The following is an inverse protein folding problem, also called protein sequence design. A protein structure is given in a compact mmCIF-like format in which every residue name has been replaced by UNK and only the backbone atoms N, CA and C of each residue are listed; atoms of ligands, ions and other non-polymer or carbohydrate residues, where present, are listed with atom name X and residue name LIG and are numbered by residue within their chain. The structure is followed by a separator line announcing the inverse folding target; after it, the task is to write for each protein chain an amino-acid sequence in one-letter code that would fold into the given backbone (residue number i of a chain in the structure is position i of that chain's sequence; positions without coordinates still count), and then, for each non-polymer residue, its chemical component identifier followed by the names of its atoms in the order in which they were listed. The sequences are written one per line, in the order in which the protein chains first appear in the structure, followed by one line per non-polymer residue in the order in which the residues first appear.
data_IF_950281143317
#
_entry.id   IF_950281143317
#
_cell.length_a   1.000
_cell.length_b   1.000
_cell.length_c   1.000
_cell.angle_alpha   90.00
_cell.angle_beta   90.00
_cell.angle_gamma   90.00
#
_symmetry.space_group_name_H-M   'P 1'
#
loop_
_entity.id
_entity.type
_entity.pdbx_description
1 polymer ?
#
# COMPACT_ATOMS: atom_id res chain seq x y z
N UNK A 1 -11.94 2.21 -7.90
CA UNK A 1 -11.10 0.67 -8.60
C UNK A 1 -10.46 0.27 -7.99
N UNK A 2 -9.16 1.26 -7.32
CA UNK A 2 -7.74 0.55 -6.86
C UNK A 2 -7.68 0.10 -6.10
N UNK A 3 -8.95 1.02 -5.10
CA UNK A 3 -8.99 1.09 -3.82
C UNK A 3 -9.12 -0.83 -2.90
N UNK A 4 -10.46 -1.28 -4.12
CA UNK A 4 -11.15 -2.30 -4.34
C UNK A 4 -9.86 -3.46 -4.35
N UNK A 5 -9.51 -3.24 -5.30
CA UNK A 5 -8.29 -4.32 -5.78
C UNK A 5 -7.00 -4.52 -4.70
N UNK A 6 -6.99 -3.38 -3.87
CA UNK A 6 -5.65 -3.08 -3.05
C UNK A 6 -7.07 -4.03 -1.57
N UNK A 7 -7.80 -3.67 -1.12
CA UNK A 7 -8.50 -4.45 -0.20
C UNK A 7 -8.77 -5.58 -0.52
N UNK A 8 -8.70 -6.42 -1.81
CA UNK A 8 -8.73 -7.90 -1.58
C UNK A 8 -7.31 -8.40 -1.44
N UNK A 9 -6.44 -7.90 -2.05
CA UNK A 9 -5.34 -8.56 -1.35
C UNK A 9 -5.00 -7.90 -0.02
N UNK A 10 -5.03 -6.96 0.60
CA UNK A 10 -5.01 -7.06 2.20
C UNK A 10 -5.38 -7.94 2.38
N UNK A 11 -7.14 -8.70 2.25
CA UNK A 11 -7.69 -9.49 2.95
C UNK A 11 -7.09 -10.76 2.93
N UNK A 12 -6.37 -11.45 1.65
CA UNK A 12 -5.39 -12.45 2.11
C UNK A 12 -4.34 -12.30 2.67
N UNK A 13 -3.56 -11.08 2.72
CA UNK A 13 -2.46 -11.32 3.54
C UNK A 13 -3.00 -11.43 5.25
N UNK A 14 -4.23 -10.56 5.59
CA UNK A 14 -4.24 -10.39 6.91
C UNK A 14 -4.34 -11.84 8.13
N UNK A 15 -4.19 -12.78 7.69
CA UNK A 15 -4.59 -13.68 8.29
C UNK A 15 -2.80 -14.41 8.61
N UNK A 16 -2.26 -13.66 7.97
CA UNK A 16 -0.71 -14.03 8.20
C UNK A 16 0.48 -13.31 8.79
N UNK A 17 -0.53 -11.86 9.25
CA UNK A 17 0.29 -10.86 9.75
C UNK A 17 -0.31 -10.83 11.19
N UNK A 18 0.22 -10.19 12.21
CA UNK A 18 -0.46 -10.11 13.57
C UNK A 18 0.10 -8.05 13.23
N UNK A 19 -0.05 -7.32 12.54
CA UNK A 19 0.11 -5.66 12.52
C UNK A 19 -0.86 -5.31 11.34
N UNK A 20 -1.22 -4.01 11.88
CA UNK A 20 -2.20 -3.53 10.69
C UNK A 20 -1.50 -3.34 9.59
N UNK A 21 -2.17 -3.56 8.58
CA UNK A 21 -1.37 -3.90 7.19
C UNK A 21 -2.74 -2.92 5.81
N UNK A 22 -2.23 -2.04 5.19
CA UNK A 22 -2.77 -0.73 4.57
C UNK A 22 -2.41 -0.25 3.36
N UNK A 23 -2.70 0.51 2.75
CA UNK A 23 -2.16 1.11 1.40
C UNK A 23 -2.69 3.30 1.66
N UNK A 24 -1.54 3.64 1.62
CA UNK A 24 -1.87 5.21 2.22
C UNK A 24 -2.03 6.10 0.62
N UNK A 25 -2.46 7.07 0.16
CA UNK A 25 -1.92 7.92 -1.00
C UNK A 25 -0.86 9.23 -0.94
N UNK A 26 -1.01 9.67 -1.97
CA UNK A 26 -0.16 10.93 -1.37
C UNK A 26 -0.22 11.78 -0.24
N UNK A 27 -1.44 11.80 -0.36
CA UNK A 27 -1.76 13.04 0.92
C UNK A 27 -1.73 12.57 2.12
N UNK A 28 -1.36 10.99 2.54
CA UNK A 28 -1.69 10.23 3.65
C UNK A 28 -2.95 9.84 4.36
N UNK A 29 -3.73 9.65 3.55
CA UNK A 29 -5.37 9.13 3.52
C UNK A 29 -4.97 7.54 3.57
N UNK A 30 -5.45 6.76 4.09
CA UNK A 30 -5.40 5.54 4.10
C UNK A 30 -6.83 4.80 3.43
N UNK A 31 -6.61 4.41 2.10
CA UNK A 31 -7.09 3.86 0.98
C UNK A 31 -7.77 2.14 1.27
N UNK A 32 -6.84 1.72 1.53
CA UNK A 32 -6.96 0.10 1.99
C UNK A 32 -6.65 -0.49 2.84
N UNK A 33 -7.05 -1.23 3.85
CA UNK A 33 -6.77 -1.78 5.17
C UNK A 33 -7.11 -2.46 6.08
N UNK A 34 -6.66 -3.36 6.53
CA UNK A 34 -6.71 -4.87 6.92
C UNK A 34 -7.78 -4.76 7.97
N UNK A 35 -7.67 -3.23 8.94
CA UNK A 35 -8.80 -2.75 9.79
C UNK A 35 -9.82 -2.18 9.09
N UNK A 36 -10.83 -2.46 8.65
CA UNK A 36 -12.07 -1.21 7.67
C UNK A 36 -11.90 0.08 8.00
N UNK A 37 -12.18 0.18 9.75
CA UNK A 37 -12.17 1.24 10.57
C UNK A 37 -11.49 2.50 10.42
N UNK A 38 -10.21 1.79 9.72
CA UNK A 38 -9.01 2.95 9.64
C UNK A 38 -8.58 3.66 8.11
N UNK A 39 -9.99 3.12 7.35
CA UNK A 39 -9.81 3.47 6.08
C UNK A 39 -10.48 5.03 5.95
N UNK A 40 -10.33 6.01 5.33
CA UNK A 40 -10.32 7.50 5.71
C UNK A 40 -9.47 8.36 6.56
N UNK A 41 -9.31 7.64 7.67
CA UNK A 41 -7.78 8.37 8.16
C UNK A 41 -6.49 8.59 7.61
N UNK A 42 -6.19 9.67 8.37
CA UNK A 42 -5.12 9.96 7.70
C UNK A 42 -3.98 9.78 8.71
N UNK A 43 -2.79 9.60 8.15
CA UNK A 43 -1.60 9.02 8.51
C UNK A 43 -0.38 10.26 8.72
N UNK A 44 -0.04 10.82 9.49
CA UNK A 44 1.49 12.15 9.38
C UNK A 44 2.64 11.34 8.93
N UNK A 45 3.19 10.66 9.03
CA UNK A 45 4.08 9.79 9.14
C UNK A 45 4.40 9.08 7.52
N UNK A 46 2.79 9.32 6.86
CA UNK A 46 3.04 8.66 5.41
C UNK A 46 3.46 9.84 4.73
N UNK A 47 2.86 10.95 4.82
CA UNK A 47 3.25 12.09 4.24
C UNK A 47 4.61 12.64 4.06
N UNK A 48 5.34 12.36 5.61
CA UNK A 48 6.68 12.29 5.81
C UNK A 48 7.49 11.53 4.24
N UNK A 49 7.09 10.37 4.48
CA UNK A 49 7.91 9.33 3.97
C UNK A 49 7.14 9.84 2.54
N UNK A 50 6.55 10.13 1.85
CA UNK A 50 6.73 10.36 0.84
C UNK A 50 7.58 11.69 -0.07
N UNK A 51 7.65 12.70 0.98
CA UNK A 51 8.19 13.30 1.39
C UNK A 51 10.03 13.67 0.87
N UNK A 52 10.29 12.16 2.15
CA UNK A 52 11.63 12.20 1.64
C UNK A 52 12.03 11.40 0.35
N UNK A 53 11.04 10.83 -0.60
CA UNK A 53 11.29 10.30 -1.75
C UNK A 53 11.91 8.96 -1.55
N UNK A 54 11.96 8.27 -1.05
CA UNK A 54 12.04 6.66 -0.65
C UNK A 54 11.32 6.14 -1.30
N UNK A 55 12.11 4.98 -1.71
CA UNK A 55 11.39 3.83 -2.05
C UNK A 55 10.89 2.76 -1.01
N UNK A 56 11.59 2.43 -0.09
CA UNK A 56 11.10 1.98 1.63
C UNK A 56 11.65 3.05 2.34
N UNK A 57 11.12 2.67 3.25
CA UNK A 57 10.96 3.43 5.00
C UNK A 57 10.24 3.52 6.01
N UNK A 58 11.07 3.71 7.01
CA UNK A 58 9.67 3.83 8.29
C UNK A 58 9.92 5.53 8.63
N UNK A 59 8.68 5.54 9.70
CA UNK A 59 8.52 7.22 9.94
C UNK A 59 7.18 6.91 11.04
N UNK A 60 7.40 7.15 12.26
CA UNK A 60 6.19 7.70 13.73
C UNK A 60 5.71 5.87 13.46
N UNK A 61 6.93 4.92 13.49
CA UNK A 61 6.34 3.43 14.10
C UNK A 61 5.56 3.19 12.60
N UNK A 62 5.64 2.91 11.70
CA UNK A 62 5.37 2.32 10.51
C UNK A 62 6.31 2.32 9.39
N UNK A 63 6.07 0.66 8.79
CA UNK A 63 6.90 0.86 7.58
C UNK A 63 5.91 0.58 6.94
N UNK A 64 6.73 1.67 5.36
CA UNK A 64 6.22 2.14 4.37
C UNK A 64 7.01 1.35 3.10
N UNK A 65 6.37 0.77 2.28
CA UNK A 65 7.08 0.83 0.53
C UNK A 65 6.14 1.47 -0.56
N UNK A 66 6.89 1.66 -1.28
CA UNK A 66 5.94 2.58 -2.67
C UNK A 66 5.62 1.37 -2.98
N UNK A 67 4.43 1.79 -3.87
CA UNK A 67 3.74 0.60 -5.06
C UNK A 67 4.30 1.59 -6.34
N UNK A 68 5.04 0.88 -6.96
CA UNK A 68 5.55 1.50 -8.27
C UNK A 68 4.24 1.78 -9.44
N UNK A 69 4.10 3.21 -9.64
CA UNK A 69 3.52 3.95 -10.18
C UNK A 69 3.91 3.78 -11.79
N UNK A 70 2.96 3.55 -12.64
CA UNK A 70 2.87 3.68 -13.86
C UNK A 70 1.84 5.09 -14.52
N UNK A 71 1.61 5.80 -13.55
CA UNK A 71 0.76 6.58 -13.72
C UNK A 71 1.49 7.98 -13.00
N UNK A 72 1.23 8.73 -13.96
CA UNK A 72 2.30 10.21 -13.14
C UNK A 72 1.12 10.78 -12.13
N UNK A 73 1.40 10.96 -11.04
CA UNK A 73 0.28 11.65 -9.93
C UNK A 73 -0.17 10.91 -8.70
N UNK A 74 -0.13 9.39 -9.53
CA UNK A 74 -1.12 8.28 -8.99
C UNK A 74 -0.16 7.81 -7.58
N UNK A 75 0.65 8.38 -6.62
CA UNK A 75 1.35 7.77 -5.70
C UNK A 75 0.99 7.26 -4.81
N UNK A 76 1.23 5.53 -4.46
CA UNK A 76 0.52 4.98 -3.97
C UNK A 76 1.42 4.29 -2.82
N UNK A 77 1.47 3.83 -1.61
CA UNK A 77 2.43 3.30 -0.53
C UNK A 77 1.64 2.46 -0.23
N UNK A 78 2.00 1.11 0.56
CA UNK A 78 1.85 -0.05 1.52
C UNK A 78 2.46 0.75 2.99
N UNK A 79 1.30 0.35 3.30
CA UNK A 79 2.46 0.63 4.77
C UNK A 79 1.50 -1.00 6.05
N UNK A 80 2.35 -0.82 7.04
CA UNK A 80 2.56 -1.67 8.13
C UNK A 80 2.51 -1.15 9.31
N UNK A 81 1.68 -1.14 10.40
CA UNK A 81 2.00 -0.24 11.43
C UNK A 81 2.78 -1.49 12.88
N UNK A 82 3.49 -1.61 11.93
CA UNK A 82 4.80 -2.32 13.27
C UNK A 82 5.77 -1.75 12.17
N UNK A 83 7.48 -2.01 12.62
CA UNK A 83 8.80 -1.61 12.26
C UNK A 83 9.83 -3.04 12.24
N UNK A 84 11.02 -3.31 11.77
CA UNK A 84 11.36 -4.33 11.73
C UNK A 84 11.55 -5.12 10.28
N UNK A 85 12.00 -5.92 10.46
CA UNK A 85 12.58 -6.66 9.58
C UNK A 85 11.30 -7.51 8.54
N UNK A 86 10.61 -7.90 9.41
CA UNK A 86 9.10 -8.51 9.11
C UNK A 86 8.55 -8.21 8.78
N UNK A 87 8.16 -6.30 8.76
CA UNK A 87 7.26 -5.38 8.37
C UNK A 87 7.54 -4.78 6.96
N UNK A 88 8.78 -4.73 6.93
CA UNK A 88 9.78 -4.29 5.93
C UNK A 88 9.48 -5.79 4.62
N UNK A 89 9.21 -6.75 4.95
CA UNK A 89 9.60 -7.76 3.78
C UNK A 89 8.48 -7.91 3.29
N UNK A 90 7.18 -7.68 4.39
CA UNK A 90 5.61 -7.64 4.24
C UNK A 90 5.46 -6.49 3.31
N UNK A 91 5.04 -5.59 3.22
CA UNK A 91 5.07 -4.09 2.88
C UNK A 91 6.22 -4.50 1.40
N UNK A 92 7.53 -5.22 1.36
CA UNK A 92 7.70 -5.00 -0.16
C UNK A 92 6.73 -6.13 -1.05
N UNK A 93 6.32 -7.44 -0.34
CA UNK A 93 5.96 -8.47 -0.90
C UNK A 93 4.37 -8.17 -1.46
N UNK A 94 3.79 -7.06 -0.38
CA UNK A 94 2.32 -6.33 -0.51
C UNK A 94 2.40 -5.71 -1.61
N UNK A 95 3.33 -4.81 -1.57
CA UNK A 95 3.33 -3.70 -2.65
C UNK A 95 3.74 -4.72 -4.04
N UNK A 96 4.55 -5.67 -4.66
CA UNK A 96 4.51 -6.11 -5.68
C UNK A 96 3.35 -6.79 -6.11
N UNK A 97 2.50 -7.84 -4.98
CA UNK A 97 1.50 -8.02 -5.60
C UNK A 97 0.68 -7.34 -5.94
N UNK A 98 0.10 -6.24 -5.35
CA UNK A 98 -0.31 -5.14 -5.99
C UNK A 98 -0.20 -4.55 -7.18
N UNK A 99 0.73 -3.93 -7.59
CA UNK A 99 1.58 -3.73 -8.43
C UNK A 99 1.49 -4.90 -9.87
N UNK A 100 1.75 -6.14 -9.57
CA UNK A 100 1.21 -7.09 -10.48
C UNK A 100 -0.20 -7.48 -10.67
N UNK A 101 -0.50 -7.41 -10.24
CA UNK A 101 -2.09 -7.22 -10.18
C UNK A 101 -3.05 -6.43 -10.61
N UNK A 102 -2.30 -4.62 -10.73
CA UNK A 102 -2.88 -3.92 -11.37
C UNK A 102 -2.37 -3.81 -12.88
N UNK A 103 -1.23 -4.33 -12.70
CA UNK A 103 -0.73 -4.46 -14.05
C UNK A 103 -1.48 -5.41 -14.92
N UNK A 104 -2.17 -6.35 -14.56
CA UNK A 104 -2.70 -7.19 -15.08
C UNK A 104 -4.15 -7.53 -15.17
N UNK A 105 -5.01 -6.97 -14.85
CA UNK A 105 -6.26 -5.95 -14.44
C UNK A 105 -6.18 -4.90 -15.74
N UNK A 106 -4.94 -4.14 -16.34
CA UNK A 106 -5.00 -2.92 -17.12
C UNK A 106 -5.08 -3.82 -18.53
N UNK A 107 -4.04 -5.02 -18.63
CA UNK A 107 -3.96 -6.01 -19.53
C UNK A 107 -5.05 -6.14 -20.25
N UNK A 108 -6.23 -7.10 -19.16
CA UNK A 108 -7.21 -7.33 -19.45
C UNK A 108 -7.93 -6.65 -19.85
N UNK A 109 -8.18 -4.98 -19.79
CA UNK A 109 -8.77 -4.66 -20.03
C UNK A 109 -8.64 -3.82 -21.09
N UNK A 110 -7.32 -3.90 -22.02
CA UNK A 110 -6.82 -3.05 -23.02
C UNK A 110 -7.54 -4.16 -24.45
N UNK A 111 -7.19 -5.52 -23.87
CA UNK A 111 -7.63 -6.95 -24.91
C UNK A 111 -9.38 -6.92 -25.05
N UNK A 112 -10.30 -6.01 -24.35
CA UNK A 112 -11.42 -5.87 -24.39
C UNK A 112 -12.15 -5.17 -25.34
N UNK A 113 -11.25 -4.39 -25.77
CA UNK A 113 -11.69 -2.92 -26.93
C UNK A 113 -10.44 -3.28 -27.73
#
# INVERSE_FOLDING_TARGET
MAARLFQSILLEVKDNVDFILGVVDNTGVITACTELKFIGESIEAAVEFFKMGLEEGQAGGYTFHMIGGYEAGAENAVFAGSIGERATLVCALTAVAIKNSKTQYDEKHDKVT
#
